data_IF_876568834224
#
_entry.id   IF_876568834224
#
_cell.length_a   1.000
_cell.length_b   1.000
_cell.length_c   1.000
_cell.angle_alpha   90.00
_cell.angle_beta   90.00
_cell.angle_gamma   90.00
#
_symmetry.space_group_name_H-M   'P 1'
#
loop_
_entity.id
_entity.type
_entity.pdbx_description
1 polymer ?
#
# COMPACT_ATOMS: atom_id res chain seq x y z
N UNK A 1 -60.91 62.39 -70.77
CA UNK A 1 -59.80 62.57 -69.70
C UNK A 1 -60.30 61.81 -68.83
N UNK A 2 -61.22 60.83 -68.76
CA UNK A 2 -61.55 59.82 -67.33
C UNK A 2 -61.22 57.98 -67.84
N UNK A 3 -61.12 58.05 -69.48
CA UNK A 3 -60.69 56.44 -69.51
C UNK A 3 -59.49 55.79 -69.35
N UNK A 4 -58.32 57.08 -69.01
CA UNK A 4 -57.20 56.52 -68.73
C UNK A 4 -56.64 56.11 -67.87
N UNK A 5 -57.54 56.44 -66.94
CA UNK A 5 -56.97 56.26 -65.07
C UNK A 5 -57.36 54.96 -64.80
N UNK A 6 -58.48 53.85 -65.75
CA UNK A 6 -58.85 52.73 -65.41
C UNK A 6 -57.90 51.63 -65.89
N UNK A 7 -57.14 51.73 -66.78
CA UNK A 7 -56.23 50.97 -67.21
C UNK A 7 -54.93 50.67 -66.51
N UNK A 8 -54.56 51.61 -65.71
CA UNK A 8 -53.40 51.34 -65.29
C UNK A 8 -52.94 50.49 -63.82
N UNK A 9 -54.61 50.24 -63.21
CA UNK A 9 -54.55 49.96 -61.87
C UNK A 9 -55.22 48.59 -61.48
N UNK A 10 -55.38 47.65 -63.39
CA UNK A 10 -55.06 46.19 -63.21
C UNK A 10 -53.66 45.76 -63.58
N UNK A 11 -52.61 46.03 -63.84
CA UNK A 11 -51.53 45.58 -63.29
C UNK A 11 -50.79 44.96 -62.82
N UNK A 12 -51.16 45.66 -61.70
CA UNK A 12 -49.95 45.68 -60.39
C UNK A 12 -49.99 45.13 -59.18
N UNK A 13 -50.54 44.01 -59.50
CA UNK A 13 -50.52 42.96 -58.50
C UNK A 13 -50.16 41.22 -58.93
N UNK A 14 -49.19 40.76 -59.41
CA UNK A 14 -49.11 39.10 -59.04
C UNK A 14 -48.76 39.18 -57.72
N UNK A 15 -50.36 38.41 -57.34
CA UNK A 15 -50.31 37.49 -55.90
C UNK A 15 -49.27 35.91 -56.19
N UNK A 16 -48.00 36.98 -55.23
CA UNK A 16 -47.20 35.51 -55.14
C UNK A 16 -47.40 34.77 -54.10
N UNK A 17 -48.72 33.78 -54.64
CA UNK A 17 -48.72 33.03 -53.54
C UNK A 17 -47.76 32.22 -53.24
N UNK A 18 -47.02 32.60 -51.76
CA UNK A 18 -45.40 31.84 -51.38
C UNK A 18 -45.79 30.10 -50.93
N UNK A 19 -44.72 29.40 -51.73
CA UNK A 19 -44.88 28.09 -51.77
C UNK A 19 -44.91 27.88 -50.56
N UNK A 20 -45.99 27.00 -50.14
CA UNK A 20 -46.33 25.82 -48.50
C UNK A 20 -45.12 25.05 -48.54
N UNK A 21 -44.11 26.09 -48.25
CA UNK A 21 -43.29 25.08 -46.82
C UNK A 21 -43.72 23.94 -45.96
N UNK A 22 -43.36 23.07 -46.48
CA UNK A 22 -43.64 22.22 -45.55
C UNK A 22 -43.59 22.53 -43.79
N UNK A 23 -44.16 22.88 -42.69
CA UNK A 23 -44.09 23.01 -41.52
C UNK A 23 -43.03 21.83 -41.07
N UNK A 24 -41.67 22.43 -40.53
CA UNK A 24 -40.70 21.84 -40.15
C UNK A 24 -41.21 21.33 -38.78
N UNK A 25 -41.26 20.19 -38.81
CA UNK A 25 -42.02 19.25 -37.04
C UNK A 25 -40.55 19.39 -36.60
N UNK A 26 -40.49 20.11 -35.25
CA UNK A 26 -39.66 20.20 -34.64
C UNK A 26 -39.02 18.90 -34.49
N UNK A 27 -38.04 19.13 -34.69
CA UNK A 27 -37.03 17.49 -34.10
C UNK A 27 -37.56 17.56 -32.83
N UNK A 28 -38.27 16.14 -32.58
CA UNK A 28 -38.18 16.08 -31.24
C UNK A 28 -37.07 15.88 -30.61
N UNK A 29 -36.94 16.24 -28.99
CA UNK A 29 -35.74 16.49 -28.63
C UNK A 29 -34.82 15.12 -28.08
N UNK A 30 -33.59 14.67 -28.79
CA UNK A 30 -32.90 14.08 -28.80
C UNK A 30 -32.93 13.00 -27.33
N UNK A 31 -33.35 12.16 -27.15
CA UNK A 31 -33.18 11.73 -25.84
C UNK A 31 -32.04 11.59 -25.44
N UNK A 32 -31.66 12.07 -24.30
CA UNK A 32 -30.61 12.39 -23.33
C UNK A 32 -29.42 10.64 -23.68
N UNK A 33 -28.55 10.91 -24.13
CA UNK A 33 -27.78 9.36 -24.14
C UNK A 33 -27.44 9.34 -22.59
N UNK A 34 -27.44 7.94 -22.20
CA UNK A 34 -27.34 7.65 -20.71
C UNK A 34 -26.71 7.71 -20.35
N UNK A 35 -26.66 9.00 -19.15
CA UNK A 35 -25.12 9.37 -18.70
C UNK A 35 -24.91 7.72 -17.64
N UNK A 36 -26.01 6.98 -17.85
CA UNK A 36 -25.08 5.87 -16.12
C UNK A 36 -24.12 5.02 -17.16
N UNK A 37 -23.44 5.34 -17.90
CA UNK A 37 -21.83 4.17 -18.51
C UNK A 37 -21.00 4.34 -17.66
N UNK A 38 -20.42 6.00 -17.74
CA UNK A 38 -19.26 6.51 -16.96
C UNK A 38 -19.21 6.20 -16.01
N UNK A 39 -20.91 6.63 -14.99
CA UNK A 39 -20.38 6.60 -13.66
C UNK A 39 -20.47 4.69 -12.89
N UNK A 40 -20.92 3.91 -13.91
CA UNK A 40 -20.71 2.56 -13.72
C UNK A 40 -19.57 2.02 -13.99
N UNK A 41 -18.57 2.41 -14.36
CA UNK A 41 -17.42 2.21 -14.59
C UNK A 41 -16.44 2.35 -13.59
N UNK A 42 -16.75 3.72 -13.49
CA UNK A 42 -15.99 4.00 -12.52
C UNK A 42 -16.06 3.35 -10.99
N UNK A 43 -17.24 3.02 -10.47
CA UNK A 43 -17.92 2.32 -9.59
C UNK A 43 -16.85 0.69 -9.50
N UNK A 44 -17.52 0.43 -10.30
CA UNK A 44 -16.64 -1.02 -10.97
C UNK A 44 -15.05 -0.66 -10.71
N UNK A 45 -14.70 0.11 -11.10
CA UNK A 45 -12.95 0.10 -11.08
C UNK A 45 -12.40 0.61 -9.64
N UNK A 46 -13.52 1.62 -8.78
CA UNK A 46 -13.27 1.88 -7.60
C UNK A 46 -13.54 0.47 -6.77
N UNK A 47 -14.53 -0.54 -7.38
CA UNK A 47 -14.98 -1.50 -6.30
C UNK A 47 -13.81 -2.72 -6.49
N UNK A 48 -13.24 -2.57 -7.33
CA UNK A 48 -11.86 -3.98 -7.90
C UNK A 48 -10.68 -3.46 -7.10
N UNK A 49 -10.76 -2.11 -7.06
CA UNK A 49 -9.52 -1.33 -6.16
C UNK A 49 -9.37 -1.80 -5.04
N UNK A 50 -10.30 -1.27 -4.26
CA UNK A 50 -11.28 -1.36 -2.57
C UNK A 50 -10.67 -2.98 -2.59
N UNK A 51 -11.54 -4.01 -3.47
CA UNK A 51 -11.54 -5.54 -2.79
C UNK A 51 -10.09 -5.64 -2.80
N UNK A 52 -9.34 -5.17 -3.75
CA UNK A 52 -7.80 -5.76 -3.72
C UNK A 52 -7.13 -4.97 -2.52
N UNK A 53 -7.35 -3.81 -2.46
CA UNK A 53 -6.55 -3.40 -0.56
C UNK A 53 -7.21 -3.95 0.23
N UNK A 54 -8.37 -4.13 0.39
CA UNK A 54 -8.95 -4.81 1.25
C UNK A 54 -8.38 -6.23 1.78
N UNK A 55 -8.64 -6.90 0.61
CA UNK A 55 -8.20 -8.14 0.79
C UNK A 55 -6.35 -8.38 1.57
N UNK A 56 -5.50 -7.62 0.80
CA UNK A 56 -4.34 -7.37 1.38
C UNK A 56 -4.22 -7.10 2.48
N UNK A 57 -4.98 -6.02 2.91
CA UNK A 57 -5.20 -5.63 4.68
C UNK A 57 -5.55 -6.27 5.45
N UNK A 58 -6.66 -7.50 5.21
CA UNK A 58 -7.67 -8.53 5.78
C UNK A 58 -6.22 -9.52 5.72
N UNK A 59 -5.06 -10.07 4.93
CA UNK A 59 -4.19 -10.83 5.31
C UNK A 59 -3.12 -10.41 5.61
N UNK A 60 -2.82 -8.88 5.85
CA UNK A 60 -1.88 -8.77 7.06
C UNK A 60 -2.41 -8.12 8.24
N UNK A 61 -3.41 -8.23 8.69
CA UNK A 61 -3.94 -8.47 9.92
C UNK A 61 -3.97 -9.74 10.64
N UNK A 62 -4.79 -10.65 9.56
CA UNK A 62 -4.78 -12.00 10.25
C UNK A 62 -3.05 -12.81 9.80
N UNK A 63 -2.38 -12.40 9.43
CA UNK A 63 -0.83 -12.79 9.79
C UNK A 63 -0.28 -12.16 11.00
N UNK A 64 -0.44 -10.67 11.25
CA UNK A 64 -0.02 -10.29 12.52
C UNK A 64 -0.74 -11.12 13.71
N UNK A 65 -2.29 -11.12 13.93
CA UNK A 65 -2.64 -11.76 14.86
C UNK A 65 -2.45 -13.21 14.74
N UNK A 66 -2.13 -13.77 14.10
CA UNK A 66 -1.09 -15.50 13.63
C UNK A 66 -0.17 -15.65 14.28
N UNK A 67 0.65 -14.57 14.22
CA UNK A 67 2.21 -14.26 14.53
C UNK A 67 1.88 -14.31 16.18
N UNK A 68 1.21 -13.01 16.69
CA UNK A 68 0.87 -12.87 18.05
C UNK A 68 0.03 -13.91 19.03
N UNK A 69 -0.73 -14.42 18.42
CA UNK A 69 -1.46 -16.29 19.37
C UNK A 69 0.01 -17.35 19.17
N UNK A 70 0.54 -17.45 18.21
CA UNK A 70 2.00 -18.25 18.27
C UNK A 70 2.82 -17.87 19.30
N UNK A 71 2.79 -16.27 19.32
CA UNK A 71 4.53 -16.41 20.44
C UNK A 71 3.38 -15.65 21.48
N UNK A 72 2.24 -15.70 21.58
CA UNK A 72 1.47 -15.45 23.43
C UNK A 72 1.98 -17.05 24.53
N UNK A 73 2.34 -17.60 24.17
CA UNK A 73 3.41 -18.63 25.29
C UNK A 73 5.11 -18.96 25.35
N UNK A 74 5.30 -17.51 24.76
CA UNK A 74 6.90 -17.28 24.95
C UNK A 74 7.00 -16.79 26.45
N UNK A 75 8.36 -16.96 27.27
CA UNK A 75 7.97 -16.51 28.63
C UNK A 75 9.07 -15.32 28.40
N UNK A 76 8.91 -14.57 29.23
CA UNK A 76 9.71 -13.76 29.63
C UNK A 76 10.82 -13.87 30.40
N UNK A 77 12.07 -13.66 29.78
CA UNK A 77 13.55 -13.45 29.94
C UNK A 77 13.56 -12.56 31.12
N UNK A 78 15.13 -12.41 31.91
CA UNK A 78 15.24 -11.23 32.50
C UNK A 78 15.97 -10.42 32.35
N UNK A 79 16.00 -9.84 30.76
CA UNK A 79 16.81 -8.90 30.38
C UNK A 79 15.24 -8.34 29.32
N UNK A 80 14.48 -8.41 30.05
CA UNK A 80 13.16 -8.22 29.41
C UNK A 80 12.27 -8.44 27.92
N UNK A 81 13.52 -9.29 27.32
CA UNK A 81 12.72 -10.12 26.10
C UNK A 81 11.52 -10.73 26.64
N UNK A 82 11.33 -11.39 25.00
CA UNK A 82 10.28 -12.94 25.19
C UNK A 82 10.95 -13.75 24.79
N UNK A 83 11.13 -15.13 25.50
CA UNK A 83 11.71 -16.58 24.13
C UNK A 83 10.90 -17.48 24.68
N UNK A 84 10.59 -18.38 23.72
CA UNK A 84 10.11 -19.59 23.35
C UNK A 84 10.25 -20.79 22.44
N UNK A 85 9.90 -22.04 22.56
CA UNK A 85 9.95 -22.85 21.52
C UNK A 85 9.14 -22.78 19.96
N UNK A 86 8.44 -21.75 20.28
CA UNK A 86 7.27 -20.90 18.98
C UNK A 86 7.68 -19.84 18.37
N UNK A 87 9.01 -19.45 18.50
CA UNK A 87 9.79 -18.44 17.70
C UNK A 87 10.69 -19.00 17.16
N UNK A 88 10.63 -19.12 15.55
CA UNK A 88 11.63 -19.40 15.17
C UNK A 88 12.76 -18.45 14.34
N UNK A 89 12.62 -17.44 14.58
CA UNK A 89 13.58 -16.07 14.52
C UNK A 89 13.43 -14.96 15.07
N UNK A 90 14.25 -13.90 15.67
CA UNK A 90 14.30 -13.28 16.81
C UNK A 90 13.46 -11.78 15.59
N UNK A 91 13.03 -11.66 16.34
CA UNK A 91 11.55 -10.19 15.47
C UNK A 91 11.02 -9.75 17.06
N UNK A 92 10.87 -8.13 16.64
CA UNK A 92 10.00 -7.78 17.29
C UNK A 92 8.77 -7.39 17.14
N UNK A 93 7.98 -7.66 17.81
CA UNK A 93 6.16 -7.22 18.13
C UNK A 93 5.67 -5.98 18.41
N UNK A 94 4.42 -5.46 18.00
CA UNK A 94 3.97 -4.59 18.68
C UNK A 94 4.15 -3.25 18.28
N UNK A 95 3.35 -2.55 17.82
CA UNK A 95 3.45 -1.12 17.15
C UNK A 95 2.94 -0.09 18.09
N UNK A 96 2.57 0.11 19.24
CA UNK A 96 3.20 1.02 20.23
C UNK A 96 3.84 0.61 21.60
N UNK A 97 3.94 -0.34 21.75
CA UNK A 97 4.90 -1.39 22.77
C UNK A 97 5.32 -2.49 22.27
N UNK A 98 6.62 -2.55 21.49
CA UNK A 98 7.40 -3.18 21.02
C UNK A 98 7.88 -4.12 21.68
N UNK A 99 8.02 -5.40 21.82
CA UNK A 99 8.28 -6.58 22.48
C UNK A 99 9.35 -7.48 21.57
N UNK A 100 10.85 -7.80 21.92
CA UNK A 100 11.64 -8.71 21.23
C UNK A 100 11.49 -10.18 22.09
N UNK A 101 11.30 -10.89 21.31
CA UNK A 101 11.25 -12.27 20.79
C UNK A 101 12.33 -13.25 20.19
N UNK A 102 12.33 -13.92 21.27
CA UNK A 102 14.17 -14.57 20.72
C UNK A 102 13.57 -16.19 20.50
N UNK A 103 14.26 -16.86 19.74
CA UNK A 103 14.18 -18.27 19.59
C UNK A 103 14.86 -18.74 20.87
N UNK A 104 14.43 -19.88 21.48
CA UNK A 104 15.01 -21.07 22.44
C UNK A 104 16.65 -21.22 22.23
N UNK A 105 16.88 -21.19 23.41
CA UNK A 105 18.55 -21.83 22.94
C UNK A 105 19.78 -20.61 22.44
N UNK A 106 19.07 -19.49 21.50
CA UNK A 106 20.00 -18.52 21.52
C UNK A 106 20.38 -17.51 22.84
N UNK A 107 21.90 -18.19 23.16
CA UNK A 107 22.86 -17.47 23.85
C UNK A 107 24.15 -16.92 23.43
N UNK A 108 24.87 -16.71 24.96
CA UNK A 108 25.93 -15.74 24.60
C UNK A 108 26.43 -14.39 23.75
N UNK A 109 27.59 -14.04 23.10
CA UNK A 109 27.68 -13.10 21.87
C UNK A 109 26.36 -12.95 20.74
N UNK A 110 26.15 -13.77 20.59
CA UNK A 110 25.22 -14.30 19.33
C UNK A 110 23.49 -13.31 20.25
N UNK A 111 23.59 -14.15 21.11
CA UNK A 111 22.45 -13.33 21.62
C UNK A 111 22.38 -11.66 22.05
N UNK A 112 23.41 -11.08 22.28
CA UNK A 112 23.77 -9.80 22.67
C UNK A 112 23.43 -9.08 21.54
N UNK A 113 24.72 -9.78 20.40
CA UNK A 113 24.30 -9.25 19.49
C UNK A 113 23.06 -8.71 18.47
N UNK A 114 22.57 -9.92 18.63
CA UNK A 114 20.69 -10.00 17.98
C UNK A 114 19.53 -8.94 18.95
N UNK A 115 19.92 -8.72 20.22
CA UNK A 115 19.47 -7.85 20.87
C UNK A 115 19.90 -6.44 20.70
N UNK A 116 20.73 -6.42 20.61
CA UNK A 116 21.33 -5.26 20.24
C UNK A 116 20.77 -4.25 19.19
N UNK A 117 20.62 -5.54 18.01
CA UNK A 117 20.07 -5.18 16.60
C UNK A 117 18.48 -4.86 16.30
N UNK A 118 17.63 -5.61 17.81
CA UNK A 118 16.26 -5.19 17.52
C UNK A 118 15.85 -4.08 18.28
N UNK A 119 16.77 -3.76 19.05
CA UNK A 119 16.82 -2.48 20.43
C UNK A 119 17.14 -1.29 18.81
N UNK A 120 17.94 -1.36 17.87
CA UNK A 120 17.67 -0.49 17.37
C UNK A 120 17.08 -0.42 16.38
N UNK A 121 16.19 -1.15 16.08
CA UNK A 121 14.72 -1.33 15.31
C UNK A 121 14.10 -1.17 16.04
N UNK A 122 13.30 -0.92 17.42
CA UNK A 122 12.83 0.01 18.29
C UNK A 122 13.02 1.26 18.78
N UNK A 123 13.98 2.08 18.10
CA UNK A 123 14.13 2.57 19.03
C UNK A 123 14.54 3.90 17.92
N UNK A 124 14.65 3.40 16.35
CA UNK A 124 14.22 4.16 15.19
C UNK A 124 12.85 4.16 14.83
N UNK A 125 12.14 3.29 15.63
CA UNK A 125 10.81 3.45 15.02
C UNK A 125 10.43 2.35 14.21
N UNK A 126 11.06 1.75 13.60
CA UNK A 126 10.69 0.65 12.56
C UNK A 126 9.48 -0.10 13.06
N UNK A 127 9.31 -0.42 14.04
CA UNK A 127 7.73 -1.18 14.08
C UNK A 127 6.21 -0.70 13.49
N UNK A 128 6.80 0.57 13.58
CA UNK A 128 5.77 1.67 13.01
C UNK A 128 5.52 1.82 11.83
N UNK A 129 6.84 2.34 11.41
CA UNK A 129 7.14 2.84 10.12
C UNK A 129 6.94 1.38 8.96
N UNK A 130 7.58 0.16 9.19
CA UNK A 130 7.33 -0.55 8.41
C UNK A 130 5.74 -1.01 7.99
N UNK A 131 4.53 -1.28 9.10
CA UNK A 131 3.60 -1.52 8.29
C UNK A 131 2.76 -0.20 8.21
N UNK A 132 3.19 1.20 8.28
CA UNK A 132 2.81 2.23 7.54
C UNK A 132 3.03 2.22 6.01
N UNK A 133 4.71 1.99 5.77
CA UNK A 133 5.42 1.74 4.28
C UNK A 133 4.28 0.70 3.58
N UNK A 134 4.01 -0.74 4.07
CA UNK A 134 3.87 -1.81 3.80
C UNK A 134 1.79 -1.51 3.45
N UNK A 135 1.47 -0.43 4.26
CA UNK A 135 -0.34 0.03 4.12
C UNK A 135 -0.13 0.97 2.55
N UNK A 136 0.94 1.55 2.60
CA UNK A 136 0.93 2.55 1.16
C UNK A 136 1.12 1.56 -0.11
N UNK A 137 2.10 0.59 0.29
CA UNK A 137 1.79 -0.46 -0.77
C UNK A 137 0.96 -1.51 -1.39
N UNK A 138 -0.23 -1.63 0.02
CA UNK A 138 -1.58 -2.39 -0.33
C UNK A 138 -2.48 -1.07 -1.11
N UNK A 139 -2.55 -0.04 -0.52
CA UNK A 139 -3.35 0.98 -1.38
C UNK A 139 -2.81 1.02 -2.79
N UNK A 140 -1.35 1.02 -3.19
CA UNK A 140 -0.81 0.49 -4.80
C UNK A 140 -1.09 -0.52 -5.45
N UNK A 141 -1.97 -1.86 -4.36
CA UNK A 141 -1.48 -2.72 -4.85
C UNK A 141 -1.16 -3.07 -6.11
N UNK A 142 -1.50 -2.86 -7.56
CA UNK A 142 -1.75 -2.61 -8.45
C UNK A 142 -0.44 -2.55 -9.05
N UNK A 143 0.40 -1.19 -8.24
CA UNK A 143 1.42 -0.95 -8.95
C UNK A 143 2.60 -1.47 -8.48
N UNK A 144 3.52 -2.27 -9.71
CA UNK A 144 4.69 -2.95 -9.21
C UNK A 144 5.96 -2.33 -8.99
N UNK A 145 5.62 -0.70 -8.67
CA UNK A 145 6.91 0.07 -8.78
C UNK A 145 6.43 0.26 -6.95
N UNK A 146 5.42 0.53 -6.38
CA UNK A 146 5.16 0.42 -5.03
C UNK A 146 5.68 -0.51 -3.95
N UNK A 147 5.49 -1.66 -4.74
CA UNK A 147 6.18 -2.88 -4.44
C UNK A 147 7.52 -2.98 -4.07
N UNK A 148 8.11 -2.87 -5.41
CA UNK A 148 9.42 -2.28 -5.66
C UNK A 148 10.00 -1.40 -4.63
N UNK A 149 9.62 -0.16 -4.38
CA UNK A 149 10.15 0.61 -3.38
C UNK A 149 9.65 -0.10 -1.87
N UNK A 150 8.74 -0.38 -1.76
CA UNK A 150 8.75 -1.20 -0.54
C UNK A 150 9.77 -1.86 0.24
N UNK A 151 10.75 -3.15 -0.85
CA UNK A 151 11.30 -3.95 -0.92
C UNK A 151 12.70 -3.21 -0.68
N UNK A 152 13.15 -2.01 -1.33
CA UNK A 152 13.87 -1.19 -1.30
C UNK A 152 14.30 -0.28 -0.07
N UNK A 153 12.91 0.10 0.72
CA UNK A 153 12.95 0.80 2.07
C UNK A 153 13.26 -0.31 3.11
N UNK A 154 12.90 -1.57 2.86
CA UNK A 154 13.14 -2.98 3.88
C UNK A 154 14.66 -2.84 3.83
N UNK A 155 15.36 -3.19 3.03
CA UNK A 155 16.50 -3.00 2.30
C UNK A 155 17.42 -2.42 2.81
N UNK A 156 16.99 -0.82 3.09
CA UNK A 156 17.45 0.57 3.77
C UNK A 156 17.06 0.53 5.15
N UNK A 157 16.13 -0.03 5.36
CA UNK A 157 16.20 0.18 6.72
C UNK A 157 17.02 -0.57 7.59
N UNK A 158 17.14 -2.17 7.17
CA UNK A 158 18.17 -3.16 7.52
C UNK A 158 19.82 -2.90 7.82
N UNK A 159 20.45 -2.31 6.49
CA UNK A 159 21.69 -1.67 6.01
C UNK A 159 21.70 -0.56 7.57
N UNK A 160 20.88 0.50 7.68
CA UNK A 160 20.95 1.16 8.75
C UNK A 160 20.96 0.97 9.76
N UNK A 161 20.28 -0.05 10.14
CA UNK A 161 19.93 -0.66 11.64
C UNK A 161 21.82 -1.49 11.67
N UNK A 162 22.25 -2.13 10.59
CA UNK A 162 23.38 -2.89 11.01
C UNK A 162 24.84 -2.00 10.95
N UNK A 163 24.64 -0.74 10.12
CA UNK A 163 25.54 0.88 10.51
C UNK A 163 25.66 1.27 11.87
N UNK A 164 24.00 1.27 12.03
CA UNK A 164 24.07 2.18 13.64
C UNK A 164 24.42 1.19 15.13
N UNK A 165 24.31 -0.75 14.50
CA UNK A 165 24.57 -1.12 15.66
C UNK A 165 26.52 -1.35 15.56
N UNK A 166 27.43 -1.34 14.65
CA UNK A 166 28.36 -1.31 14.89
C UNK A 166 29.46 0.31 14.41
N UNK A 167 28.47 1.22 14.57
CA UNK A 167 28.76 2.55 15.11
C UNK A 167 29.13 2.96 15.85
N UNK A 168 30.94 3.75 16.24
CA UNK A 168 31.48 3.80 17.21
C UNK A 168 32.07 2.75 17.95
N UNK A 169 32.00 1.43 17.69
CA UNK A 169 32.44 0.15 18.08
C UNK A 169 33.80 0.04 17.54
N UNK A 170 35.03 -0.93 18.42
CA UNK A 170 35.88 -0.91 18.34
C UNK A 170 36.22 -1.70 17.00
N UNK A 171 37.04 -1.96 16.40
CA UNK A 171 37.43 -2.82 15.73
C UNK A 171 37.20 -4.43 15.70
N UNK A 172 37.63 -4.74 16.92
CA UNK A 172 37.29 -5.98 17.50
C UNK A 172 35.74 -6.47 18.07
N UNK A 173 35.22 -5.14 18.82
CA UNK A 173 33.99 -5.28 18.71
C UNK A 173 33.21 -5.43 17.65
N UNK A 174 33.19 -4.73 16.75
CA UNK A 174 32.55 -4.65 15.00
C UNK A 174 32.77 -6.47 14.15
N UNK A 175 34.21 -6.58 14.72
CA UNK A 175 34.20 -8.35 13.89
C UNK A 175 33.48 -9.14 14.40
N UNK A 176 33.45 -9.41 16.17
CA UNK A 176 32.88 -10.14 17.10
C UNK A 176 31.36 -9.93 16.26
N UNK A 177 30.69 -8.87 16.11
CA UNK A 177 29.66 -8.26 15.69
C UNK A 177 28.77 -9.11 14.57
N UNK A 178 29.51 -8.47 13.55
CA UNK A 178 29.58 -9.03 12.46
C UNK A 178 29.54 -10.64 11.83
N UNK A 179 30.28 -11.26 12.83
CA UNK A 179 30.76 -12.75 13.60
C UNK A 179 29.39 -13.77 13.60
N UNK A 180 28.95 -13.00 14.83
CA UNK A 180 27.92 -13.11 15.49
C UNK A 180 26.50 -13.10 14.25
N UNK A 181 26.11 -12.12 14.23
CA UNK A 181 25.05 -12.21 12.91
C UNK A 181 25.21 -13.21 11.52
N UNK A 182 25.99 -13.37 11.32
CA UNK A 182 26.76 -14.33 10.13
C UNK A 182 26.47 -15.87 10.97
N UNK A 183 26.98 -16.10 11.60
CA UNK A 183 27.01 -17.80 12.21
C UNK A 183 25.50 -17.63 12.44
N UNK A 184 24.85 -16.98 13.04
CA UNK A 184 23.14 -16.88 13.43
C UNK A 184 22.96 -16.73 11.91
N UNK A 185 22.72 -16.83 10.94
CA UNK A 185 22.55 -16.42 9.78
C UNK A 185 22.57 -17.83 8.91
N UNK A 186 23.84 -18.58 8.84
CA UNK A 186 24.20 -19.79 8.17
C UNK A 186 23.80 -20.54 8.91
N UNK A 187 22.98 -20.47 10.40
CA UNK A 187 21.80 -22.16 11.57
C UNK A 187 21.32 -21.61 10.78
N UNK A 188 20.85 -21.31 9.03
CA UNK A 188 19.31 -21.23 8.78
C UNK A 188 18.33 -20.33 9.63
N UNK A 189 18.71 -19.83 10.90
CA UNK A 189 17.35 -19.40 11.54
C UNK A 189 16.79 -17.63 11.32
N UNK A 190 17.32 -17.61 9.84
CA UNK A 190 16.59 -15.96 9.00
C UNK A 190 17.58 -15.23 9.70
N UNK A 191 17.77 -13.98 8.93
CA UNK A 191 18.25 -12.86 9.20
C UNK A 191 17.43 -11.85 10.55
N UNK A 192 17.69 -11.50 11.41
CA UNK A 192 16.80 -10.82 12.46
C UNK A 192 15.90 -9.93 11.58
N UNK A 193 14.71 -8.99 11.78
CA UNK A 193 14.14 -8.44 11.60
C UNK A 193 13.19 -8.63 10.15
N UNK A 194 13.83 -9.62 9.49
CA UNK A 194 12.51 -9.62 8.33
C UNK A 194 11.03 -10.37 9.42
N UNK A 195 9.95 -9.37 9.43
CA UNK A 195 8.84 -9.68 9.59
C UNK A 195 8.30 -10.55 8.99
N UNK A 196 7.41 -11.21 9.27
CA UNK A 196 6.96 -12.42 8.52
C UNK A 196 5.98 -11.90 7.53
N UNK A 197 5.60 -10.72 7.33
CA UNK A 197 4.83 -10.19 6.05
C UNK A 197 4.69 -10.76 4.82
N UNK A 198 5.50 -11.34 4.49
CA UNK A 198 6.10 -11.74 3.10
C UNK A 198 5.93 -13.46 2.83
N UNK A 199 6.79 -14.06 3.68
CA UNK A 199 6.32 -15.29 3.51
C UNK A 199 5.37 -16.46 3.66
N UNK A 200 4.59 -16.74 2.54
CA UNK A 200 3.49 -17.61 2.25
C UNK A 200 3.48 -17.83 1.11
#
# INVERSE_FOLDING_TARGET
LAEAADTVQALTQPELTAPDLPAMVPAAPAAPAPRYTTLTVWHLLAAVWAVGAALLAVRAVWGYLRLSRQVALACKTPDGCFSGPCVPTPFTLGLLRPRIYLPAGLAGPARDAVILHERIHIRRGDPLTKPLFYAVACLHWFNPLAWLAFREFERDMEAACDEAAVRGQSSAARSAYCESILRFAMQGRGVPGSLAFGQG
#
